data_IF_949873694606
#
_entry.id   IF_949873694606
#
_cell.length_a   1.000
_cell.length_b   1.000
_cell.length_c   1.000
_cell.angle_alpha   90.00
_cell.angle_beta   90.00
_cell.angle_gamma   90.00
#
_symmetry.space_group_name_H-M   'P 1'
#
loop_
_entity.id
_entity.type
_entity.pdbx_description
1 polymer ?
#
# COMPACT_ATOMS: atom_id res chain seq x y z
N UNK A 1 -59.23 -11.56 21.14
CA UNK A 1 -57.90 -12.32 21.68
C UNK A 1 -57.59 -13.37 20.51
N UNK A 2 -56.29 -12.69 20.24
CA UNK A 2 -55.54 -13.38 18.79
C UNK A 2 -54.19 -13.13 18.97
N UNK A 3 -53.36 -13.75 19.37
CA UNK A 3 -51.57 -14.33 19.61
C UNK A 3 -51.68 -14.01 18.17
N UNK A 4 -50.46 -13.08 17.90
CA UNK A 4 -50.08 -12.90 17.29
C UNK A 4 -48.82 -14.24 16.97
N UNK A 5 -48.23 -14.80 16.30
CA UNK A 5 -47.19 -15.89 16.58
C UNK A 5 -46.12 -15.11 15.91
N UNK A 6 -45.84 -13.92 16.34
CA UNK A 6 -44.27 -13.85 15.37
C UNK A 6 -42.96 -14.88 15.27
N UNK A 7 -43.16 -15.65 14.10
CA UNK A 7 -42.16 -16.37 13.86
C UNK A 7 -40.75 -16.05 13.77
N UNK A 8 -40.05 -15.99 14.61
CA UNK A 8 -38.37 -15.30 13.85
C UNK A 8 -37.65 -16.18 12.91
N UNK A 9 -37.45 -14.83 12.01
CA UNK A 9 -36.98 -16.12 10.83
C UNK A 9 -35.66 -16.14 11.06
N UNK A 10 -35.24 -17.36 10.80
CA UNK A 10 -33.83 -18.09 11.22
C UNK A 10 -32.70 -17.00 10.49
N UNK A 11 -32.49 -16.40 11.54
CA UNK A 11 -30.73 -15.71 11.23
C UNK A 11 -29.95 -16.42 9.83
N UNK A 12 -29.41 -16.31 9.16
CA UNK A 12 -28.22 -16.92 8.15
C UNK A 12 -27.57 -17.07 9.24
N UNK A 13 -27.27 -17.82 9.93
CA UNK A 13 -26.11 -18.53 10.27
C UNK A 13 -25.30 -19.24 8.82
N UNK A 14 -24.70 -18.25 8.11
CA UNK A 14 -23.21 -18.09 7.67
C UNK A 14 -22.26 -19.05 8.41
N UNK A 15 -22.15 -19.89 8.27
CA UNK A 15 -21.05 -21.41 8.60
C UNK A 15 -20.30 -20.66 9.61
N UNK A 16 -20.30 -20.76 10.95
CA UNK A 16 -19.44 -19.77 11.77
C UNK A 16 -18.58 -21.14 12.02
N UNK A 17 -17.39 -20.58 11.37
CA UNK A 17 -16.39 -21.60 11.65
C UNK A 17 -15.48 -20.88 13.47
N UNK A 18 -15.62 -22.48 14.27
CA UNK A 18 -15.36 -22.30 15.48
C UNK A 18 -14.27 -21.02 15.77
N UNK A 19 -13.87 -19.95 15.48
CA UNK A 19 -12.68 -19.10 15.35
C UNK A 19 -12.97 -17.59 15.84
N UNK A 20 -12.15 -16.99 16.27
CA UNK A 20 -12.39 -15.91 16.68
C UNK A 20 -11.93 -14.66 15.55
N UNK A 21 -12.60 -13.36 14.92
CA UNK A 21 -12.27 -13.19 14.06
C UNK A 21 -11.51 -11.70 14.81
N UNK A 22 -10.06 -11.63 14.34
CA UNK A 22 -9.03 -10.68 14.54
C UNK A 22 -8.86 -9.64 13.30
N UNK A 23 -8.41 -8.53 13.82
CA UNK A 23 -8.42 -7.57 13.03
C UNK A 23 -6.42 -7.38 13.37
N UNK A 24 -5.64 -7.00 12.03
CA UNK A 24 -4.57 -7.31 12.10
C UNK A 24 -3.79 -5.74 11.13
N UNK A 25 -3.49 -4.88 12.11
CA UNK A 25 -3.29 -3.45 11.59
C UNK A 25 -1.57 -3.72 11.49
N UNK A 26 -0.97 -3.11 10.13
CA UNK A 26 0.06 -3.71 9.59
C UNK A 26 0.88 -5.14 9.01
N UNK A 27 1.73 -4.35 8.81
CA UNK A 27 2.43 -5.19 7.37
C UNK A 27 3.28 -6.24 8.04
N UNK A 28 3.85 -6.15 9.32
CA UNK A 28 4.52 -7.42 10.28
C UNK A 28 4.41 -8.66 10.04
N UNK A 29 2.62 -9.12 9.84
CA UNK A 29 2.12 -10.01 9.60
C UNK A 29 2.28 -10.81 8.02
N UNK A 30 2.43 -9.78 6.70
CA UNK A 30 2.52 -10.50 5.62
C UNK A 30 3.77 -10.60 4.99
N UNK A 31 5.17 -10.08 5.42
CA UNK A 31 6.44 -10.26 4.57
C UNK A 31 7.26 -9.60 5.91
N UNK A 32 6.60 -9.99 7.30
CA UNK A 32 7.49 -9.80 8.33
C UNK A 32 8.08 -11.14 9.33
N UNK A 33 8.07 -11.02 10.77
CA UNK A 33 8.33 -12.32 11.57
C UNK A 33 7.50 -13.20 11.57
N UNK A 34 5.89 -12.64 11.74
CA UNK A 34 4.75 -13.38 12.00
C UNK A 34 4.12 -13.67 10.75
N UNK A 35 5.00 -13.96 9.59
CA UNK A 35 4.19 -14.49 8.42
C UNK A 35 3.81 -15.55 8.38
N UNK A 36 4.74 -16.57 9.67
CA UNK A 36 4.74 -17.82 9.48
C UNK A 36 4.01 -18.41 10.23
N UNK A 37 3.19 -17.43 11.02
CA UNK A 37 2.12 -17.68 12.47
C UNK A 37 0.80 -17.57 12.00
N UNK A 38 0.46 -16.58 10.78
CA UNK A 38 -0.84 -16.27 9.92
C UNK A 38 -1.41 -17.04 9.11
N UNK A 39 -0.04 -18.26 8.30
CA UNK A 39 -0.20 -18.98 7.43
C UNK A 39 -1.46 -20.36 8.26
N UNK A 40 -2.11 -20.22 9.42
CA UNK A 40 -2.87 -21.28 9.80
C UNK A 40 -4.02 -20.31 10.32
N UNK A 41 -4.43 -19.26 10.18
CA UNK A 41 -5.73 -18.34 10.16
C UNK A 41 -6.26 -18.37 8.77
N UNK A 42 -7.57 -18.33 8.93
CA UNK A 42 -8.65 -17.90 7.76
C UNK A 42 -8.52 -16.21 7.33
N UNK A 43 -8.26 -15.91 6.19
CA UNK A 43 -8.09 -14.78 5.70
C UNK A 43 -9.70 -14.66 5.30
N UNK A 44 -10.21 -13.38 5.85
CA UNK A 44 -11.59 -12.87 5.90
C UNK A 44 -11.86 -11.94 4.97
N UNK A 45 -10.91 -11.09 4.87
CA UNK A 45 -11.00 -9.68 4.02
C UNK A 45 -9.80 -8.57 4.17
N UNK A 46 -9.80 -7.80 3.61
CA UNK A 46 -9.58 -6.16 4.09
C UNK A 46 -10.46 -5.43 4.59
N UNK A 47 -10.20 -5.07 5.98
CA UNK A 47 -11.21 -4.00 6.49
C UNK A 47 -10.52 -2.76 7.31
N UNK A 48 -11.29 -2.03 7.67
CA UNK A 48 -11.68 -0.49 8.17
C UNK A 48 -12.25 -0.31 9.10
N UNK A 49 -11.32 0.23 10.40
CA UNK A 49 -11.65 0.40 11.71
C UNK A 49 -11.82 2.17 12.02
N UNK A 50 -12.21 2.28 13.27
CA UNK A 50 -12.01 3.51 13.79
C UNK A 50 -10.74 3.21 14.38
N UNK A 51 -10.07 4.24 14.54
CA UNK A 51 -9.25 4.35 15.75
C UNK A 51 -7.82 5.57 14.95
N UNK A 52 -6.41 5.64 15.95
CA UNK A 52 -5.82 6.76 14.94
C UNK A 52 -4.48 5.21 15.32
N UNK A 53 -3.63 5.12 13.94
CA UNK A 53 -2.80 5.00 13.47
C UNK A 53 -1.20 5.47 14.11
N UNK A 54 -0.47 5.13 15.01
CA UNK A 54 0.74 5.60 15.35
C UNK A 54 1.95 4.76 14.52
N UNK A 55 3.14 5.36 14.71
CA UNK A 55 4.27 5.03 14.63
C UNK A 55 4.78 5.14 15.98
N UNK A 56 5.21 4.08 16.98
CA UNK A 56 6.68 4.36 17.51
C UNK A 56 7.64 3.17 17.43
N UNK A 57 9.00 3.59 17.30
CA UNK A 57 9.98 2.79 17.09
C UNK A 57 9.78 2.15 15.99
N UNK A 58 9.45 2.53 14.67
CA UNK A 58 9.06 1.54 13.30
C UNK A 58 8.49 0.47 13.34
N UNK A 59 7.19 0.29 14.78
CA UNK A 59 5.92 -0.64 14.50
C UNK A 59 5.11 0.53 14.95
N UNK A 60 4.11 -0.33 14.09
CA UNK A 60 2.25 -0.14 13.81
C UNK A 60 2.00 0.06 15.35
N UNK A 61 1.34 1.05 16.09
CA UNK A 61 0.48 1.11 16.86
C UNK A 61 -0.57 1.84 16.96
N UNK A 62 -2.32 0.85 17.00
CA UNK A 62 -2.89 1.31 16.74
C UNK A 62 -3.67 1.77 18.49
N UNK A 63 -4.06 3.40 18.43
CA UNK A 63 -4.69 3.82 19.85
C UNK A 63 -6.21 3.69 18.87
N UNK A 64 -7.34 3.81 20.45
CA UNK A 64 -8.53 3.85 20.42
C UNK A 64 -8.81 5.52 20.34
N UNK A 65 -9.71 5.89 19.41
CA UNK A 65 -9.75 7.09 19.09
C UNK A 65 -11.80 7.42 18.71
N UNK A 66 -12.27 8.12 19.72
CA UNK A 66 -13.99 8.21 19.09
C UNK A 66 -13.83 9.50 17.85
N UNK A 67 -12.56 9.68 17.75
CA UNK A 67 -13.10 10.82 16.48
C UNK A 67 -13.35 10.42 15.09
N UNK A 68 -12.95 11.05 14.29
CA UNK A 68 -12.89 10.44 12.75
C UNK A 68 -11.77 9.74 11.68
N UNK A 69 -11.16 9.43 12.57
CA UNK A 69 -9.83 8.41 12.97
C UNK A 69 -10.10 7.05 12.19
N UNK A 70 -9.49 6.62 11.12
CA UNK A 70 -9.76 5.57 10.42
C UNK A 70 -8.42 4.16 10.39
N UNK A 71 -8.45 3.52 10.65
CA UNK A 71 -7.37 2.81 10.54
C UNK A 71 -7.56 0.88 9.19
N UNK A 72 -6.82 0.86 8.79
CA UNK A 72 -6.98 0.00 7.63
C UNK A 72 -6.22 -1.13 7.90
N UNK A 73 -6.60 -2.72 7.41
CA UNK A 73 -5.95 -3.93 7.66
C UNK A 73 -6.37 -4.49 7.52
N UNK A 74 -6.72 -5.69 8.16
CA UNK A 74 -6.73 -7.36 7.63
C UNK A 74 -7.40 -8.21 8.25
N UNK A 75 -8.63 -8.89 8.16
CA UNK A 75 -9.52 -9.60 9.11
C UNK A 75 -8.78 -11.05 8.56
N UNK A 76 -8.79 -11.68 9.92
CA UNK A 76 -8.55 -13.15 10.19
C UNK A 76 -9.35 -13.65 10.62
N UNK A 77 -10.05 -15.26 10.65
CA UNK A 77 -10.33 -16.11 11.95
C UNK A 77 -9.57 -16.52 12.10
N UNK A 78 -9.43 -16.27 13.67
CA UNK A 78 -8.03 -17.23 14.11
C UNK A 78 -8.93 -18.27 15.33
N UNK A 79 -8.21 -19.46 15.35
CA UNK A 79 -8.59 -20.37 15.92
C UNK A 79 -7.61 -20.45 17.57
N UNK A 80 -8.36 -21.28 18.28
CA UNK A 80 -7.97 -20.72 20.24
C UNK A 80 -6.26 -20.88 20.28
N UNK A 81 -5.72 -21.43 19.85
CA UNK A 81 -4.35 -21.84 20.21
C UNK A 81 -3.64 -20.05 19.52
N UNK A 82 -3.64 -20.11 18.27
CA UNK A 82 -2.90 -19.22 17.93
C UNK A 82 -3.35 -17.45 17.98
N UNK A 83 -4.99 -17.79 19.12
CA UNK A 83 -5.07 -16.21 19.84
C UNK A 83 -4.51 -16.20 20.48
N UNK A 84 -3.63 -17.04 21.88
CA UNK A 84 -3.16 -16.93 22.82
C UNK A 84 -2.21 -16.92 22.48
N UNK A 85 -1.02 -17.34 21.41
CA UNK A 85 0.05 -17.15 21.22
C UNK A 85 0.40 -15.63 20.16
N UNK A 86 -0.82 -14.95 19.49
CA UNK A 86 -0.51 -13.77 19.24
C UNK A 86 -0.90 -12.79 20.42
N UNK A 87 -1.67 -12.96 21.47
CA UNK A 87 -1.60 -12.22 22.58
C UNK A 87 -0.08 -12.58 23.28
N UNK A 88 0.34 -13.75 23.14
CA UNK A 88 1.72 -13.48 23.78
C UNK A 88 2.74 -12.57 22.70
N UNK A 89 2.55 -12.95 21.29
CA UNK A 89 3.58 -11.88 20.87
C UNK A 89 3.44 -10.56 21.08
N UNK A 90 2.22 -9.82 20.93
CA UNK A 90 1.59 -8.47 21.35
C UNK A 90 2.23 -7.97 22.65
N UNK A 91 1.83 -8.74 23.45
CA UNK A 91 2.54 -8.38 24.58
C UNK A 91 4.47 -7.95 24.75
N UNK A 92 5.07 -9.13 23.91
CA UNK A 92 6.02 -8.97 24.19
C UNK A 92 6.81 -7.95 22.92
N UNK A 93 5.94 -7.08 22.01
CA UNK A 93 5.85 -6.33 21.82
C UNK A 93 5.95 -4.86 22.40
N UNK A 94 4.67 -5.10 23.13
CA UNK A 94 4.86 -3.96 23.90
C UNK A 94 5.89 -3.57 24.84
N UNK A 95 6.73 -4.86 25.17
CA UNK A 95 7.41 -4.98 26.02
C UNK A 95 9.00 -4.46 25.63
N UNK A 96 9.16 -4.75 24.46
CA UNK A 96 10.06 -3.80 23.50
C UNK A 96 10.54 -2.90 23.07
N UNK A 97 8.98 -2.51 23.15
CA UNK A 97 8.62 -0.52 22.39
C UNK A 97 8.65 0.40 24.07
N UNK A 98 8.71 -0.68 25.44
CA UNK A 98 9.43 -0.07 26.44
C UNK A 98 8.13 1.14 27.28
N UNK A 99 7.04 1.71 26.54
CA UNK A 99 6.41 2.39 26.59
C UNK A 99 4.97 3.06 26.69
N UNK A 100 4.59 1.39 26.48
CA UNK A 100 3.19 1.13 26.64
C UNK A 100 2.32 -0.01 27.16
N UNK A 101 1.55 -0.01 27.20
CA UNK A 101 0.64 -0.96 27.64
C UNK A 101 -0.22 -1.58 26.36
N UNK A 102 -0.51 -2.87 25.84
CA UNK A 102 -1.60 -3.36 24.93
C UNK A 102 -2.56 -4.09 25.61
N UNK A 103 -3.62 -4.20 25.25
CA UNK A 103 -4.75 -4.81 25.30
C UNK A 103 -5.70 -4.90 24.08
N UNK A 104 -6.48 -5.92 24.60
CA UNK A 104 -7.26 -6.68 23.27
C UNK A 104 -8.66 -5.40 23.83
N UNK A 105 -8.54 -4.84 22.36
CA UNK A 105 -10.12 -4.53 22.50
C UNK A 105 -11.36 -4.94 21.39
N UNK A 106 -12.58 -5.28 21.43
CA UNK A 106 -13.63 -5.18 19.80
C UNK A 106 -13.71 -4.10 19.43
N UNK A 107 -14.18 -4.19 17.90
CA UNK A 107 -14.56 -3.12 17.39
C UNK A 107 -15.29 -3.47 16.21
N UNK A 108 -15.69 -2.33 15.32
CA UNK A 108 -16.75 -2.67 14.19
C UNK A 108 -15.68 -2.46 13.28
N UNK A 109 -15.46 -3.38 12.28
CA UNK A 109 -14.59 -3.18 10.98
C UNK A 109 -15.84 -3.29 9.74
N UNK A 110 -15.61 -2.19 9.10
CA UNK A 110 -16.50 -1.83 7.63
C UNK A 110 -15.59 -2.42 6.94
N UNK A 111 -16.15 -2.62 5.75
CA UNK A 111 -15.65 -3.00 4.54
C UNK A 111 -15.21 -4.52 3.72
N UNK A 112 -14.73 -5.06 4.70
CA UNK A 112 -14.28 -6.11 5.50
C UNK A 112 -14.32 -7.25 3.89
N UNK A 113 -15.76 -7.31 3.35
CA UNK A 113 -15.99 -8.10 1.85
C UNK A 113 -16.53 -6.87 1.02
N UNK A 114 -15.71 -5.78 0.91
CA UNK A 114 -17.17 -4.22 0.12
C UNK A 114 -18.57 -4.34 1.10
N UNK A 115 -19.50 -4.16 0.25
CA UNK A 115 -20.67 -3.73 0.86
C UNK A 115 -21.65 -4.50 1.87
N UNK A 116 -20.56 -5.35 2.77
CA UNK A 116 -21.31 -6.39 4.00
C UNK A 116 -21.40 -5.37 5.17
N UNK A 117 -22.11 -5.42 5.84
CA UNK A 117 -22.51 -4.85 7.46
C UNK A 117 -21.16 -5.11 7.75
N UNK A 118 -20.92 -3.67 8.85
CA UNK A 118 -19.43 -4.06 9.80
C UNK A 118 -19.60 -5.23 10.58
N UNK A 119 -18.67 -5.77 11.18
CA UNK A 119 -18.21 -7.13 11.55
C UNK A 119 -17.52 -6.56 13.17
N UNK A 120 -17.80 -7.27 14.17
CA UNK A 120 -17.39 -7.22 15.22
C UNK A 120 -15.93 -8.32 14.79
N UNK A 121 -14.46 -7.56 15.26
CA UNK A 121 -13.32 -7.68 15.07
C UNK A 121 -12.39 -7.54 16.62
N UNK A 122 -11.98 -8.53 16.98
CA UNK A 122 -10.65 -8.43 18.10
C UNK A 122 -9.68 -7.88 17.27
N UNK A 123 -8.88 -7.11 18.21
CA UNK A 123 -7.60 -5.72 18.24
C UNK A 123 -6.91 -5.59 19.61
N UNK A 124 -5.75 -5.18 18.95
CA UNK A 124 -4.48 -4.95 20.01
C UNK A 124 -4.56 -3.45 20.33
N UNK A 125 -5.42 -2.87 21.46
CA UNK A 125 -5.30 -1.47 21.32
C UNK A 125 -3.96 -1.06 22.37
N UNK A 126 -3.09 0.07 22.15
CA UNK A 126 -2.16 0.45 22.95
C UNK A 126 -2.59 1.72 23.28
N UNK A 127 -2.42 1.69 24.77
CA UNK A 127 -2.73 2.53 25.87
C UNK A 127 -1.74 3.40 26.48
N UNK A 128 -1.74 4.41 26.98
CA UNK A 128 -0.37 5.47 27.87
C UNK A 128 0.37 5.04 26.83
N UNK A 129 0.63 5.67 25.52
CA UNK A 129 1.28 5.29 24.34
C UNK A 129 2.43 6.60 24.78
N UNK A 130 3.73 6.47 25.44
CA UNK A 130 4.38 7.70 26.02
C UNK A 130 6.05 7.36 24.64
N UNK A 131 6.53 8.55 24.30
CA UNK A 131 7.31 9.07 23.61
C UNK A 131 6.95 9.76 22.17
N UNK A 132 8.28 9.97 21.13
CA UNK A 132 8.08 10.44 20.06
C UNK A 132 7.18 9.54 19.13
N UNK A 133 5.80 10.26 18.88
CA UNK A 133 4.86 9.38 17.59
C UNK A 133 5.12 9.79 16.51
N UNK A 134 4.87 9.48 15.68
CA UNK A 134 4.30 9.26 14.10
C UNK A 134 2.94 9.18 13.99
N UNK A 135 2.13 10.10 13.54
CA UNK A 135 0.53 9.82 13.38
C UNK A 135 0.59 9.45 11.85
N UNK A 136 0.29 8.13 11.61
CA UNK A 136 0.15 7.20 10.25
C UNK A 136 -0.84 8.29 9.50
N UNK A 137 -1.39 9.24 8.48
CA UNK A 137 -2.00 10.09 8.21
C UNK A 137 -2.92 9.37 7.40
N UNK A 138 -3.15 8.41 6.56
CA UNK A 138 -3.20 7.57 5.99
C UNK A 138 -4.29 6.38 6.14
N UNK A 139 -3.60 6.38 7.94
CA UNK A 139 -4.54 4.96 8.65
C UNK A 139 -4.18 3.37 8.47
N UNK A 140 -3.27 3.50 7.14
CA UNK A 140 -2.18 2.31 6.52
C UNK A 140 -1.05 2.35 7.03
N UNK A 141 -0.82 1.27 7.16
CA UNK A 141 0.82 1.14 7.44
C UNK A 141 1.99 1.04 6.46
N UNK A 142 0.90 0.37 5.03
CA UNK A 142 1.59 0.71 3.91
C UNK A 142 2.20 1.39 3.59
N UNK A 143 1.77 2.93 3.46
CA UNK A 143 1.94 3.91 3.30
C UNK A 143 3.28 4.78 3.45
N UNK A 144 3.45 4.58 5.12
CA UNK A 144 4.62 4.66 5.57
C UNK A 144 6.21 3.93 5.33
N UNK A 145 5.98 3.03 4.58
CA UNK A 145 7.16 2.29 4.64
C UNK A 145 7.75 2.06 2.84
N UNK A 146 6.92 2.41 1.60
CA UNK A 146 8.12 2.48 0.93
C UNK A 146 8.50 3.96 0.50
N UNK A 147 9.75 3.83 0.38
CA UNK A 147 10.38 5.03 -0.19
C UNK A 147 9.34 5.25 -1.90
N UNK A 148 9.87 6.63 -2.14
CA UNK A 148 8.95 6.39 -3.16
C UNK A 148 10.01 6.54 -4.82
N UNK A 149 10.67 4.91 -4.70
CA UNK A 149 11.92 4.50 -5.70
C UNK A 149 10.83 4.59 -6.88
N UNK A 150 9.68 3.82 -6.87
CA UNK A 150 8.88 3.23 -8.45
C UNK A 150 8.47 4.86 -8.86
N UNK A 151 8.28 5.40 -8.37
CA UNK A 151 7.20 7.26 -8.33
C UNK A 151 8.44 7.68 -8.81
N UNK A 152 9.47 7.90 -8.37
CA UNK A 152 11.17 8.60 -8.87
C UNK A 152 11.64 7.98 -10.17
N UNK A 153 11.59 7.11 -10.34
CA UNK A 153 12.00 6.06 -11.60
C UNK A 153 10.73 6.50 -12.81
N UNK A 154 9.43 6.40 -12.16
CA UNK A 154 8.97 6.76 -13.58
C UNK A 154 8.81 8.47 -13.56
N UNK A 155 9.06 8.99 -12.68
CA UNK A 155 8.99 10.66 -12.62
C UNK A 155 10.17 11.06 -13.51
N UNK A 156 11.46 9.95 -13.36
CA UNK A 156 12.43 10.46 -14.38
C UNK A 156 12.63 9.47 -15.98
N UNK A 157 11.56 8.83 -15.89
CA UNK A 157 11.56 8.23 -17.72
C UNK A 157 10.33 9.23 -18.03
N UNK A 158 9.65 10.05 -17.23
CA UNK A 158 9.07 11.38 -18.22
C UNK A 158 9.67 12.39 -18.31
N UNK A 159 10.87 12.54 -17.25
CA UNK A 159 11.43 13.97 -17.74
C UNK A 159 12.58 13.34 -19.35
N UNK A 160 13.14 11.83 -18.81
CA UNK A 160 14.03 11.41 -19.85
C UNK A 160 13.23 11.59 -21.62
N UNK A 161 12.26 11.28 -21.42
CA UNK A 161 11.43 11.20 -22.63
C UNK A 161 11.66 12.85 -23.17
N UNK A 162 11.48 13.74 -22.52
CA UNK A 162 11.76 15.64 -23.01
C UNK A 162 12.71 15.67 -22.90
N UNK A 163 13.82 15.69 -21.97
CA UNK A 163 14.94 16.06 -22.04
C UNK A 163 16.07 16.11 -23.25
N UNK A 164 15.72 14.27 -23.45
CA UNK A 164 16.70 14.22 -24.41
C UNK A 164 16.47 14.70 -25.82
N UNK A 165 15.74 14.57 -26.59
CA UNK A 165 15.31 15.48 -27.55
C UNK A 165 15.81 16.91 -27.36
N UNK A 166 15.51 17.60 -26.39
CA UNK A 166 16.02 18.75 -26.60
C UNK A 166 17.48 19.41 -25.96
N UNK A 167 17.86 17.94 -25.28
CA UNK A 167 19.18 18.00 -25.35
C UNK A 167 20.14 17.38 -26.77
N UNK A 168 19.28 16.40 -28.00
CA UNK A 168 20.28 16.29 -29.07
C UNK A 168 20.10 18.21 -29.81
N UNK A 169 18.92 18.47 -29.76
CA UNK A 169 18.55 19.45 -30.38
C UNK A 169 19.45 21.37 -29.69
N UNK A 170 20.07 21.08 -28.54
CA UNK A 170 21.13 22.20 -27.88
C UNK A 170 22.67 21.65 -28.50
N UNK A 171 22.70 20.64 -28.64
CA UNK A 171 23.83 20.06 -29.20
C UNK A 171 24.48 21.16 -29.87
N UNK A 172 25.64 21.71 -29.80
CA UNK A 172 26.26 22.65 -30.76
C UNK A 172 26.67 21.84 -32.08
N UNK A 173 26.76 22.24 -33.53
CA UNK A 173 26.92 21.00 -34.02
C UNK A 173 28.69 21.42 -34.16
N UNK A 174 28.83 20.39 -34.05
CA UNK A 174 30.43 19.93 -33.61
C UNK A 174 31.35 20.07 -35.09
N UNK A 175 32.55 20.67 -34.59
CA UNK A 175 33.18 21.30 -35.95
C UNK A 175 33.67 19.97 -36.94
N UNK A 176 33.75 20.09 -38.06
CA UNK A 176 33.89 19.23 -38.65
C UNK A 176 35.69 18.87 -38.54
N UNK A 177 36.03 17.66 -38.23
CA UNK A 177 35.44 16.14 -39.01
C UNK A 177 34.69 16.21 -37.36
N UNK A 178 33.58 15.10 -37.08
CA UNK A 178 32.81 14.77 -35.97
C UNK A 178 33.97 13.04 -35.57
N UNK A 179 34.14 12.95 -34.39
CA UNK A 179 34.65 11.96 -33.70
C UNK A 179 34.04 10.83 -33.97
N UNK A 180 34.71 9.48 -34.23
CA UNK A 180 33.84 8.48 -34.62
C UNK A 180 33.33 8.25 -33.80
N UNK A 181 32.25 7.60 -33.31
CA UNK A 181 31.09 7.61 -32.37
C UNK A 181 30.22 8.32 -31.69
N UNK A 182 29.88 9.51 -32.14
CA UNK A 182 28.68 11.03 -31.94
C UNK A 182 27.58 10.02 -32.70
N UNK A 183 27.49 9.49 -33.57
CA UNK A 183 26.32 9.38 -34.34
C UNK A 183 25.77 7.93 -33.17
N UNK A 184 26.86 6.70 -33.15
CA UNK A 184 26.55 5.33 -32.01
C UNK A 184 26.08 6.40 -30.54
N UNK A 185 26.22 6.73 -30.36
CA UNK A 185 26.08 7.59 -28.51
C UNK A 185 24.45 8.18 -29.01
N UNK A 186 24.31 9.15 -30.34
CA UNK A 186 23.12 9.75 -30.26
C UNK A 186 22.02 8.78 -30.86
N UNK A 187 22.28 7.71 -31.31
CA UNK A 187 21.20 6.82 -31.82
C UNK A 187 20.50 6.27 -30.37
N UNK A 188 21.94 5.24 -29.33
CA UNK A 188 21.84 4.66 -28.29
C UNK A 188 20.71 5.80 -27.29
N UNK A 189 21.21 6.94 -27.14
CA UNK A 189 19.93 8.49 -26.63
C UNK A 189 18.52 8.27 -27.26
N UNK A 190 18.28 8.24 -28.20
CA UNK A 190 17.33 8.70 -28.80
C UNK A 190 16.46 6.88 -28.38
N UNK A 191 16.96 5.91 -28.57
CA UNK A 191 16.25 4.41 -28.53
C UNK A 191 16.15 4.82 -26.89
N UNK A 192 16.89 4.84 -26.32
CA UNK A 192 16.54 4.88 -24.32
C UNK A 192 14.73 5.89 -24.56
N UNK A 193 15.16 6.86 -25.26
CA UNK A 193 14.12 8.38 -24.96
C UNK A 193 12.66 7.74 -25.53
N UNK A 194 12.89 6.61 -26.27
CA UNK A 194 11.43 5.77 -26.99
C UNK A 194 11.09 4.58 -25.97
N UNK A 195 12.05 4.19 -24.96
CA UNK A 195 11.88 3.47 -24.57
C UNK A 195 11.28 4.05 -23.34
N UNK A 196 11.38 4.93 -22.50
CA UNK A 196 11.37 4.98 -21.51
C UNK A 196 10.00 5.45 -20.88
N UNK A 197 9.38 5.85 -21.66
CA UNK A 197 7.74 5.90 -21.53
C UNK A 197 6.84 4.25 -20.72
N UNK A 198 7.32 3.66 -21.19
CA UNK A 198 7.03 2.27 -21.27
C UNK A 198 7.40 1.62 -19.57
N UNK A 199 9.33 1.75 -19.39
CA UNK A 199 9.43 1.62 -18.27
C UNK A 199 9.02 2.26 -17.00
N UNK A 200 8.75 3.69 -17.16
CA UNK A 200 7.93 4.52 -16.75
C UNK A 200 6.13 4.10 -16.08
N UNK A 201 5.47 3.47 -17.46
CA UNK A 201 4.32 2.74 -16.94
C UNK A 201 4.76 1.62 -16.00
N UNK A 202 5.36 0.27 -16.47
CA UNK A 202 5.98 -0.35 -15.53
C UNK A 202 6.32 0.05 -14.09
N UNK A 203 7.16 1.30 -14.13
CA UNK A 203 7.16 1.55 -12.25
C UNK A 203 6.20 2.45 -11.84
N UNK A 204 5.40 3.28 -12.50
CA UNK A 204 4.44 3.34 -12.45
C UNK A 204 2.75 2.82 -11.52
N UNK A 205 3.17 1.19 -12.25
CA UNK A 205 2.27 0.23 -11.86
C UNK A 205 2.64 -0.65 -10.47
N UNK A 206 4.04 -0.38 -10.52
CA UNK A 206 4.58 -1.19 -9.54
C UNK A 206 4.25 -0.18 -8.29
N UNK A 207 4.64 1.27 -8.43
CA UNK A 207 4.13 2.36 -7.14
C UNK A 207 2.92 2.33 -7.18
N UNK A 208 1.95 1.81 -7.96
CA UNK A 208 0.50 1.91 -7.34
C UNK A 208 0.01 0.22 -6.34
N UNK A 209 0.62 -0.18 -6.75
CA UNK A 209 0.69 -2.14 -6.60
C UNK A 209 1.14 -1.78 -4.85
N UNK A 210 2.65 -1.06 -4.78
CA UNK A 210 2.79 -0.56 -3.35
C UNK A 210 2.48 0.46 -2.52
N UNK A 211 1.51 0.70 -3.12
CA UNK A 211 0.79 2.29 -2.09
C UNK A 211 2.24 3.28 -1.90
N UNK A 212 2.79 3.59 -2.91
CA UNK A 212 3.79 4.84 -2.44
C UNK A 212 3.37 5.71 -2.20
N UNK A 213 3.92 6.58 -1.33
CA UNK A 213 3.35 7.66 -0.66
C UNK A 213 2.91 9.17 -1.75
N UNK A 214 3.34 9.09 -2.83
CA UNK A 214 2.90 9.95 -4.08
C UNK A 214 1.98 9.48 -5.15
N UNK A 215 1.21 8.15 -4.67
CA UNK A 215 -0.19 8.01 -5.64
C UNK A 215 -1.05 8.90 -6.14
N UNK A 216 -1.48 10.19 -5.63
CA UNK A 216 -1.61 11.03 -5.73
C UNK A 216 -0.90 11.76 -6.83
N UNK A 217 -0.05 12.00 -6.87
CA UNK A 217 0.78 12.31 -8.62
C UNK A 217 1.05 10.95 -9.23
N UNK A 218 0.74 9.82 -9.38
CA UNK A 218 0.69 8.53 -10.23
C UNK A 218 -0.22 9.14 -11.37
N UNK A 219 -1.74 9.37 -11.27
CA UNK A 219 -2.50 10.10 -12.15
C UNK A 219 -1.80 10.78 -13.33
N UNK A 220 -1.30 12.26 -13.05
CA UNK A 220 -0.31 12.70 -13.66
C UNK A 220 0.63 12.16 -14.49
N UNK A 221 1.28 11.42 -13.45
CA UNK A 221 2.39 10.73 -14.38
C UNK A 221 2.27 9.71 -15.10
N UNK A 222 1.19 9.11 -14.87
CA UNK A 222 0.49 7.87 -16.06
C UNK A 222 -0.09 8.51 -17.21
N UNK A 223 -0.76 9.45 -16.83
CA UNK A 223 -1.13 10.35 -18.09
C UNK A 223 -0.11 11.13 -19.06
N UNK A 224 1.17 11.85 -18.78
CA UNK A 224 2.12 12.24 -19.12
C UNK A 224 2.66 11.14 -19.83
N UNK A 225 3.13 10.23 -19.34
CA UNK A 225 3.85 8.34 -19.81
C UNK A 225 3.11 8.12 -20.94
N UNK A 226 1.89 8.13 -20.67
CA UNK A 226 0.44 7.46 -22.21
C UNK A 226 0.71 8.39 -23.27
N UNK A 227 0.80 9.75 -22.99
CA UNK A 227 0.76 10.81 -24.10
C UNK A 227 2.21 10.74 -24.98
N UNK A 228 3.29 10.52 -23.90
CA UNK A 228 4.50 10.55 -24.19
C UNK A 228 4.89 9.24 -25.35
N UNK A 229 4.33 7.80 -24.99
CA UNK A 229 4.32 6.78 -25.22
C UNK A 229 3.57 6.81 -26.95
N UNK A 230 2.66 7.55 -27.02
CA UNK A 230 1.72 7.95 -28.23
C UNK A 230 2.97 8.77 -29.52
N UNK A 231 3.29 9.73 -28.64
CA UNK A 231 4.36 10.25 -29.39
C UNK A 231 5.47 9.36 -29.94
N UNK A 232 6.11 8.98 -29.00
CA UNK A 232 7.68 7.80 -29.37
C UNK A 232 6.89 6.97 -30.12
N UNK A 233 5.65 6.57 -30.42
CA UNK A 233 5.07 5.46 -31.35
C UNK A 233 4.84 6.22 -32.88
N UNK A 234 4.42 7.46 -32.73
CA UNK A 234 4.03 8.22 -33.42
C UNK A 234 5.51 8.73 -34.59
N UNK A 235 6.39 9.11 -33.73
CA UNK A 235 7.94 9.38 -34.46
C UNK A 235 8.24 8.01 -35.18
N UNK A 236 8.33 7.01 -34.27
CA UNK A 236 8.65 5.24 -34.67
C UNK A 236 8.35 5.00 -36.31
N UNK A 237 6.99 5.01 -36.16
CA UNK A 237 6.31 4.98 -37.43
C UNK A 237 6.67 6.08 -38.47
N UNK A 238 7.04 7.31 -38.63
CA UNK A 238 7.43 7.96 -39.52
C UNK A 238 9.21 7.61 -40.25
N UNK A 239 9.94 7.18 -38.76
CA UNK A 239 11.05 6.98 -39.29
C UNK A 239 11.39 5.33 -40.33
N UNK A 240 9.94 5.09 -40.54
CA UNK A 240 10.17 3.83 -40.86
C UNK A 240 9.82 4.27 -42.54
N UNK A 241 8.95 4.80 -43.06
CA UNK A 241 8.27 5.54 -44.46
C UNK A 241 9.84 6.15 -45.26
#
# INVERSE_FOLDING_TARGET
>A
MTKSDTRSSPTHSLLIGEGELVFIYGHQWRDGVMTGKLNHAEPVGGGVVSGRLLSMSNFPVMVSDDGEGKVRGEVYRVHGDLSAELDGIMQEVARLIGNGSCRRGKLMAAEVRGNDPPIEVWTWLWENVEGPQELVASGDWLDRRAPPWFTSIALGCLFAFFLTPLAVLLQPRPPAPAPPGGEIFAWLLMILALLAPFVGLGAAWFAHRRSERMSGCLLFIVAGLMISSMLALVAALEMVR
#
